data_IF_725116865003
#
_entry.id   IF_725116865003
#
_cell.length_a   1.000
_cell.length_b   1.000
_cell.length_c   1.000
_cell.angle_alpha   90.00
_cell.angle_beta   90.00
_cell.angle_gamma   90.00
#
_symmetry.space_group_name_H-M   'P 1'
#
loop_
_entity.id
_entity.type
_entity.pdbx_description
1 polymer ?
#
# COMPACT_ATOMS: atom_id res chain seq x y z
N UNK A 1 -18.74 -13.98 17.24
CA UNK A 1 -18.15 -12.37 17.45
C UNK A 1 -18.48 -12.29 19.14
N UNK A 2 -17.20 -11.66 19.67
CA UNK A 2 -17.43 -11.64 20.98
C UNK A 2 -18.53 -10.35 21.09
N UNK A 3 -19.77 -10.76 22.31
CA UNK A 3 -20.44 -9.29 22.83
C UNK A 3 -19.80 -8.57 23.64
N UNK A 4 -20.04 -7.23 22.90
CA UNK A 4 -19.22 -6.13 24.23
C UNK A 4 -19.68 -5.97 25.88
N UNK A 5 -18.71 -5.62 26.98
CA UNK A 5 -19.11 -5.56 28.13
C UNK A 5 -19.95 -4.53 28.13
N UNK A 6 -20.80 -4.53 29.41
CA UNK A 6 -21.52 -2.80 29.59
C UNK A 6 -20.31 -2.25 29.83
N UNK A 7 -19.43 -2.23 30.06
CA UNK A 7 -18.77 -0.84 30.42
C UNK A 7 -18.40 -0.32 29.00
N UNK A 8 -18.52 -1.23 27.93
CA UNK A 8 -18.05 -0.55 26.41
C UNK A 8 -19.21 -0.16 25.66
N UNK A 9 -20.48 -1.11 26.52
CA UNK A 9 -21.58 0.00 25.91
C UNK A 9 -22.22 1.12 26.16
N UNK A 10 -21.47 1.46 27.71
CA UNK A 10 -22.10 2.79 28.37
C UNK A 10 -20.75 3.92 27.69
N UNK A 11 -19.22 3.40 27.75
CA UNK A 11 -18.54 3.96 26.84
C UNK A 11 -18.80 4.53 25.53
N UNK A 12 -19.86 3.66 24.38
CA UNK A 12 -19.87 3.83 23.25
C UNK A 12 -21.24 4.99 23.58
N UNK A 13 -22.58 4.78 24.10
CA UNK A 13 -22.92 5.71 24.44
C UNK A 13 -22.80 7.40 24.66
N UNK A 14 -22.11 7.38 25.61
CA UNK A 14 -21.17 8.62 26.23
C UNK A 14 -19.95 9.12 24.51
N UNK A 15 -19.69 8.58 24.20
CA UNK A 15 -19.02 8.76 22.57
C UNK A 15 -20.03 9.33 21.55
N UNK A 16 -20.98 8.47 21.66
CA UNK A 16 -22.23 9.06 20.55
C UNK A 16 -22.62 10.45 20.92
N UNK A 17 -22.82 11.01 22.43
CA UNK A 17 -23.36 12.04 22.74
C UNK A 17 -21.93 13.19 22.71
N UNK A 18 -20.74 12.94 22.57
CA UNK A 18 -19.93 13.91 22.74
C UNK A 18 -19.85 14.78 21.32
N UNK A 19 -19.76 16.15 21.37
CA UNK A 19 -20.13 17.26 20.44
C UNK A 19 -18.51 16.86 19.72
N UNK A 20 -18.32 17.29 18.40
CA UNK A 20 -17.09 17.17 17.46
C UNK A 20 -15.77 18.08 18.38
N UNK A 21 -16.41 19.02 18.78
CA UNK A 21 -15.13 20.20 19.13
C UNK A 21 -14.96 19.59 20.61
N UNK A 22 -15.02 18.73 21.30
CA UNK A 22 -14.97 18.29 22.48
C UNK A 22 -13.94 16.88 22.10
N UNK A 23 -13.71 16.47 20.98
CA UNK A 23 -12.74 15.38 20.96
C UNK A 23 -11.77 16.08 20.62
N UNK A 24 -10.83 15.30 22.16
CA UNK A 24 -9.28 15.56 22.14
C UNK A 24 -8.43 15.21 20.83
N UNK A 25 -8.02 16.13 20.21
CA UNK A 25 -7.27 15.70 18.72
C UNK A 25 -5.68 16.11 19.23
N UNK A 26 -5.64 16.03 20.53
CA UNK A 26 -4.16 16.26 20.49
C UNK A 26 -2.92 15.77 20.27
N UNK A 27 -2.75 14.49 20.10
CA UNK A 27 -2.47 13.56 20.13
C UNK A 27 -2.13 13.84 18.33
N UNK A 28 -2.90 13.76 17.35
CA UNK A 28 -2.70 14.16 15.94
C UNK A 28 -3.89 15.09 15.67
N UNK A 29 -3.09 16.62 15.74
CA UNK A 29 -3.65 17.81 15.73
C UNK A 29 -4.08 17.70 13.92
N UNK A 30 -5.28 18.03 13.57
CA UNK A 30 -6.10 18.73 12.00
C UNK A 30 -4.59 19.38 11.40
N UNK A 31 -4.67 18.58 10.47
CA UNK A 31 -4.02 19.11 9.79
C UNK A 31 -4.60 20.32 8.38
N UNK A 32 -4.68 21.38 8.57
CA UNK A 32 -5.21 22.30 7.51
C UNK A 32 -4.36 22.58 6.25
N UNK A 33 -2.81 22.73 6.44
CA UNK A 33 -1.92 23.40 5.59
C UNK A 33 -1.67 21.74 4.54
N UNK A 34 -2.21 22.10 3.59
CA UNK A 34 -2.06 20.64 2.85
C UNK A 34 -0.92 21.45 1.58
N UNK A 35 -0.24 22.38 1.53
CA UNK A 35 0.86 23.02 0.30
C UNK A 35 1.92 22.00 -0.61
N UNK A 36 2.39 21.12 0.53
CA UNK A 36 3.19 20.22 0.77
C UNK A 36 2.84 18.57 0.24
N UNK A 37 1.76 18.67 0.48
CA UNK A 37 0.96 16.93 0.20
C UNK A 37 0.54 16.62 -1.23
N UNK A 38 1.51 15.07 -1.49
CA UNK A 38 2.07 15.06 -2.67
C UNK A 38 0.66 13.62 -3.19
N UNK A 39 0.08 14.04 -3.40
CA UNK A 39 -1.36 12.97 -4.47
C UNK A 39 -0.69 11.85 -5.11
N UNK A 40 -0.82 10.57 -4.67
CA UNK A 40 -0.53 9.42 -5.42
C UNK A 40 1.12 9.30 -5.55
N UNK A 41 1.95 9.93 -4.66
CA UNK A 41 3.56 9.56 -3.79
C UNK A 41 3.41 8.25 -4.24
N UNK A 42 2.72 6.71 -3.82
CA UNK A 42 3.05 5.65 -3.98
C UNK A 42 1.99 4.91 -4.85
N UNK A 43 1.36 6.11 -5.53
CA UNK A 43 1.00 5.28 -6.42
C UNK A 43 1.38 4.92 -7.84
N UNK A 44 2.07 3.40 -8.38
CA UNK A 44 2.33 3.19 -9.56
C UNK A 44 1.47 2.12 -10.35
N UNK A 45 1.37 2.57 -11.38
CA UNK A 45 0.47 1.79 -12.79
C UNK A 45 0.97 0.36 -13.22
N UNK A 46 0.63 -0.43 -12.85
CA UNK A 46 1.69 -1.56 -13.45
C UNK A 46 -0.09 -2.45 -14.62
N UNK A 47 0.86 -1.98 -15.91
CA UNK A 47 -0.19 -3.20 -16.77
C UNK A 47 0.03 -4.06 -17.20
N UNK A 48 -0.69 -5.25 -17.39
CA UNK A 48 -0.46 -6.72 -17.55
C UNK A 48 -0.70 -6.42 -19.33
N UNK A 49 0.49 -6.82 -19.79
CA UNK A 49 1.03 -6.99 -21.40
C UNK A 49 1.01 -7.87 -21.51
N UNK A 50 1.26 -9.07 -22.55
CA UNK A 50 1.61 -10.10 -23.15
C UNK A 50 3.49 -9.74 -23.90
N UNK A 51 4.03 -10.36 -23.33
CA UNK A 51 5.40 -10.49 -23.68
C UNK A 51 6.09 -11.53 -24.33
N UNK A 52 6.53 -11.32 -25.43
CA UNK A 52 7.60 -12.97 -25.67
C UNK A 52 8.63 -12.96 -24.76
N UNK A 53 9.23 -14.27 -24.20
CA UNK A 53 10.12 -14.55 -23.08
C UNK A 53 10.78 -15.97 -23.73
N UNK A 54 11.84 -15.76 -23.79
CA UNK A 54 12.53 -16.93 -24.28
C UNK A 54 12.39 -18.16 -23.24
N UNK A 55 12.12 -19.34 -23.84
CA UNK A 55 11.54 -20.50 -22.53
C UNK A 55 12.60 -20.84 -22.06
N UNK A 56 14.38 -20.98 -22.27
CA UNK A 56 15.42 -20.74 -20.98
C UNK A 56 15.27 -19.78 -19.76
N UNK A 57 15.14 -18.34 -20.68
CA UNK A 57 15.34 -17.44 -19.49
C UNK A 57 13.51 -17.79 -18.58
N UNK A 58 12.61 -17.93 -18.95
CA UNK A 58 11.43 -18.06 -18.17
C UNK A 58 11.75 -19.37 -17.53
N UNK A 59 12.22 -20.73 -17.41
CA UNK A 59 12.39 -21.59 -16.80
C UNK A 59 14.06 -21.14 -16.31
N UNK A 60 14.51 -20.51 -16.19
CA UNK A 60 15.70 -19.76 -15.14
C UNK A 60 15.33 -19.05 -14.10
N UNK A 61 13.87 -18.08 -14.29
CA UNK A 61 13.72 -17.13 -13.12
C UNK A 61 12.65 -18.10 -12.51
N UNK A 62 11.52 -19.36 -13.31
CA UNK A 62 10.72 -19.72 -12.68
C UNK A 62 11.66 -21.28 -11.31
N UNK A 63 12.80 -21.57 -11.96
CA UNK A 63 13.77 -22.52 -11.34
C UNK A 63 13.97 -21.64 -9.91
N UNK A 64 14.23 -20.27 -9.80
CA UNK A 64 14.57 -19.72 -8.54
C UNK A 64 13.22 -19.33 -7.51
N UNK A 65 12.14 -18.94 -8.05
CA UNK A 65 11.30 -18.68 -7.49
C UNK A 65 9.47 -19.45 -8.37
N UNK A 66 9.08 -20.16 -7.54
CA UNK A 66 7.66 -20.59 -8.63
C UNK A 66 6.67 -19.44 -8.25
N UNK A 67 6.60 -18.77 -7.56
CA UNK A 67 5.68 -17.46 -6.72
C UNK A 67 6.28 -16.46 -7.16
N UNK A 68 7.19 -16.30 -7.30
CA UNK A 68 8.15 -14.73 -7.76
C UNK A 68 8.89 -14.05 -8.97
N UNK A 69 8.80 -15.28 -9.82
CA UNK A 69 9.20 -15.23 -10.91
C UNK A 69 8.65 -14.11 -11.97
N UNK A 70 7.40 -13.72 -11.77
CA UNK A 70 6.83 -12.49 -12.47
C UNK A 70 7.75 -10.94 -11.84
N UNK A 71 7.78 -10.97 -10.59
CA UNK A 71 8.65 -10.19 -9.88
C UNK A 71 9.94 -9.86 -10.24
N UNK A 72 10.64 -11.25 -10.42
CA UNK A 72 11.87 -11.01 -10.60
C UNK A 72 12.37 -10.56 -11.75
N UNK A 73 11.47 -10.86 -12.80
CA UNK A 73 11.33 -10.53 -14.44
C UNK A 73 11.09 -8.86 -14.77
N UNK A 74 10.75 -8.60 -13.75
CA UNK A 74 10.24 -6.95 -14.08
C UNK A 74 10.85 -6.56 -12.86
N UNK A 75 11.69 -6.57 -12.29
CA UNK A 75 12.98 -6.12 -11.61
C UNK A 75 14.44 -5.90 -12.41
N UNK A 76 14.04 -7.32 -13.14
CA UNK A 76 15.50 -7.55 -13.94
C UNK A 76 15.60 -6.07 -15.09
N UNK A 77 14.18 -6.18 -15.97
CA UNK A 77 13.86 -5.13 -16.82
C UNK A 77 14.12 -3.68 -16.15
N UNK A 78 13.75 -3.07 -14.58
CA UNK A 78 14.01 -1.95 -13.98
C UNK A 78 15.21 -2.03 -14.22
N UNK A 79 16.13 -3.00 -13.40
CA UNK A 79 17.77 -2.85 -13.50
C UNK A 79 18.40 -2.42 -15.11
N UNK A 80 17.86 -3.11 -16.10
CA UNK A 80 18.50 -3.08 -17.40
C UNK A 80 18.08 -1.44 -17.83
N UNK A 81 16.64 -1.07 -17.67
CA UNK A 81 16.50 0.51 -17.87
C UNK A 81 17.74 1.51 -17.18
N UNK A 82 17.44 0.88 -16.21
CA UNK A 82 18.26 1.60 -15.62
C UNK A 82 19.71 1.82 -15.74
N UNK A 83 20.49 1.01 -16.34
CA UNK A 83 21.94 0.70 -16.62
C UNK A 83 22.12 2.06 -17.85
N UNK A 84 21.18 1.82 -18.70
CA UNK A 84 21.22 2.04 -20.49
C UNK A 84 20.34 3.48 -20.18
N UNK A 85 19.92 3.45 -19.67
CA UNK A 85 19.30 5.60 -19.46
C UNK A 85 20.27 6.75 -18.85
N UNK A 86 21.55 6.65 -19.52
CA UNK A 86 22.49 7.48 -19.37
C UNK A 86 22.73 8.48 -20.71
#
# INVERSE_FOLDING_TARGET
MKKPTKQQVEELNHLVLLPDEAIDTSDIPEQTNWENAVVGRFYTKKTKTSVEIDNEILSWFKAKSSRDYQRMINKALVEYMKQHNQ
#
